data_IF_081522451958
#
_entry.id   IF_081522451958
#
_cell.length_a   1.000
_cell.length_b   1.000
_cell.length_c   1.000
_cell.angle_alpha   90.00
_cell.angle_beta   90.00
_cell.angle_gamma   90.00
#
_symmetry.space_group_name_H-M   'P 1'
#
loop_
_entity.id
_entity.type
_entity.pdbx_description
1 polymer ?
#
# COMPACT_ATOMS: atom_id res chain seq x y z
N UNK A 1 1.80 -8.53 8.57
CA UNK A 1 1.73 -6.75 8.25
C UNK A 1 0.94 -6.62 9.02
N UNK A 2 1.67 -5.72 10.09
CA UNK A 2 0.93 -4.88 11.86
C UNK A 2 0.75 -3.30 10.61
N UNK A 3 1.21 -2.86 9.70
CA UNK A 3 1.40 -1.47 9.16
C UNK A 3 1.56 -1.99 7.90
N UNK A 4 -0.09 -1.36 7.28
CA UNK A 4 0.11 -1.65 5.73
C UNK A 4 -0.11 0.01 5.17
N UNK A 5 -0.11 1.10 5.91
CA UNK A 5 0.01 2.14 5.58
C UNK A 5 1.31 2.91 5.29
N UNK A 6 2.24 2.27 5.99
CA UNK A 6 4.03 3.23 6.45
C UNK A 6 4.40 3.35 4.38
N UNK A 7 5.03 4.15 4.85
CA UNK A 7 5.43 4.83 3.72
C UNK A 7 6.92 4.75 3.00
N UNK A 8 7.78 4.38 4.79
CA UNK A 8 9.03 3.68 4.87
C UNK A 8 9.25 2.54 4.32
N UNK A 9 9.88 2.35 3.26
CA UNK A 9 9.58 0.55 3.15
C UNK A 9 11.05 0.59 2.09
N UNK A 10 11.99 -0.60 2.09
CA UNK A 10 12.71 -1.25 1.32
C UNK A 10 11.75 -2.22 0.43
N UNK A 11 12.27 -2.27 -0.90
CA UNK A 11 11.91 -3.12 -2.03
C UNK A 11 12.60 -3.92 -2.59
N UNK A 12 12.77 -5.03 -2.57
CA UNK A 12 13.75 -5.96 -3.66
C UNK A 12 13.47 -5.34 -5.13
N UNK A 13 14.82 -5.14 -5.89
CA UNK A 13 14.22 -5.10 -7.42
C UNK A 13 13.21 -5.67 -7.91
N UNK A 14 13.16 -7.38 -7.85
CA UNK A 14 12.31 -7.92 -8.66
C UNK A 14 11.04 -8.06 -8.11
N UNK A 15 10.42 -8.22 -6.91
CA UNK A 15 9.37 -7.48 -6.28
C UNK A 15 8.77 -6.37 -7.59
N UNK A 16 9.49 -5.74 -7.40
CA UNK A 16 9.01 -4.30 -7.99
C UNK A 16 8.68 -4.49 -9.33
N UNK A 17 9.56 -5.19 -9.89
CA UNK A 17 9.53 -5.43 -11.26
C UNK A 17 8.19 -6.71 -11.95
N UNK A 18 7.99 -7.36 -10.51
CA UNK A 18 6.81 -8.52 -10.96
C UNK A 18 5.58 -7.84 -10.94
N UNK A 19 5.76 -6.72 -10.40
CA UNK A 19 4.35 -5.78 -10.03
C UNK A 19 3.60 -4.68 -11.09
N UNK A 20 3.28 -5.21 -11.86
CA UNK A 20 2.41 -3.95 -13.48
C UNK A 20 1.89 -2.75 -12.62
N UNK A 21 2.72 -2.28 -12.48
CA UNK A 21 2.37 -0.31 -12.22
C UNK A 21 1.90 0.63 -12.60
N UNK A 22 1.99 -0.04 -13.70
CA UNK A 22 0.57 0.93 -14.36
C UNK A 22 -0.87 0.69 -14.11
N UNK A 23 -1.05 -0.83 -13.74
CA UNK A 23 -2.18 -0.83 -13.11
C UNK A 23 -2.70 -1.31 -11.89
N UNK A 24 -1.97 -0.08 -11.26
CA UNK A 24 -1.94 0.68 -10.00
C UNK A 24 -2.98 1.70 -9.93
N UNK A 25 -4.00 1.85 -9.26
CA UNK A 25 -5.24 2.61 -9.33
C UNK A 25 -5.78 3.36 -8.08
N UNK A 26 -4.53 2.84 -6.81
CA UNK A 26 -4.84 3.61 -5.73
C UNK A 26 -4.02 4.95 -6.19
N UNK A 27 -4.19 5.80 -5.06
CA UNK A 27 -3.32 7.54 -4.52
C UNK A 27 -3.37 7.60 -3.63
N UNK A 28 -1.93 8.32 -2.92
CA UNK A 28 -1.48 9.11 -2.10
C UNK A 28 -1.61 7.75 -0.71
N UNK A 29 -2.18 7.88 0.15
CA UNK A 29 -1.48 6.59 1.33
C UNK A 29 -2.25 5.00 1.00
N UNK A 30 -3.18 4.95 0.20
CA UNK A 30 -3.88 3.33 -0.54
C UNK A 30 -3.17 3.06 -1.13
N UNK A 31 -1.81 3.57 -1.78
CA UNK A 31 -1.02 3.06 -2.64
C UNK A 31 -0.02 2.07 -2.00
N UNK A 32 -0.01 2.30 -0.91
CA UNK A 32 1.11 1.60 0.28
C UNK A 32 0.14 0.06 0.36
N UNK A 33 -0.73 0.28 0.28
CA UNK A 33 -1.95 -0.78 0.72
C UNK A 33 -1.78 -1.98 -0.27
N UNK A 34 -2.52 -1.22 -1.51
CA UNK A 34 -1.95 -2.32 -2.67
C UNK A 34 -1.17 -2.56 -3.24
N UNK A 35 -0.13 -2.25 -2.95
CA UNK A 35 0.84 -2.48 -3.40
C UNK A 35 2.17 -3.82 -2.56
N UNK A 36 1.65 -3.11 -1.15
CA UNK A 36 2.01 -4.80 0.03
C UNK A 36 0.89 -5.56 -0.80
N UNK A 37 -0.29 -5.29 -0.99
CA UNK A 37 -1.40 -6.24 -1.67
C UNK A 37 -0.75 -6.98 -2.90
N UNK A 38 -0.40 -6.79 -3.81
CA UNK A 38 0.04 -7.24 -5.04
C UNK A 38 0.97 -8.37 -4.81
N UNK A 39 2.17 -7.40 -3.97
CA UNK A 39 3.81 -8.32 -3.13
C UNK A 39 2.97 -9.94 -2.44
N UNK A 40 2.17 -9.53 -1.48
CA UNK A 40 1.33 -10.48 -0.72
C UNK A 40 0.43 -11.81 -1.91
N UNK A 41 0.20 -11.36 -2.96
CA UNK A 41 -0.33 -12.20 -3.86
C UNK A 41 0.23 -12.68 -4.98
N UNK A 42 1.55 -12.14 -5.37
CA UNK A 42 2.67 -12.89 -6.03
C UNK A 42 3.09 -13.94 -5.25
N UNK A 43 2.91 -14.07 -4.00
CA UNK A 43 3.51 -15.26 -2.74
C UNK A 43 4.72 -14.54 -1.86
N UNK A 44 4.94 -12.87 -2.36
CA UNK A 44 6.73 -12.28 -2.00
C UNK A 44 6.29 -12.38 -0.29
N UNK A 45 7.58 -12.39 0.55
CA UNK A 45 7.46 -12.22 1.80
C UNK A 45 7.64 -10.82 2.13
N UNK A 46 6.80 -10.34 3.40
CA UNK A 46 6.80 -9.33 3.25
C UNK A 46 7.48 -8.95 5.48
N UNK A 47 8.69 -8.75 5.19
CA UNK A 47 8.77 -8.28 7.21
C UNK A 47 8.77 -6.91 7.43
N UNK A 48 8.92 -6.84 8.91
CA UNK A 48 8.18 -5.76 9.52
C UNK A 48 9.58 -5.37 10.39
N UNK A 49 10.34 -3.80 10.46
CA UNK A 49 10.89 -3.85 11.73
C UNK A 49 10.61 -2.39 11.92
N UNK A 50 10.87 -2.57 13.21
CA UNK A 50 10.25 -1.17 14.03
C UNK A 50 11.27 -0.59 13.91
N UNK A 51 10.45 0.79 13.43
CA UNK A 51 11.56 2.67 13.49
C UNK A 51 10.76 3.43 14.91
N UNK A 52 11.55 4.37 15.24
CA UNK A 52 10.73 5.17 16.05
C UNK A 52 10.46 6.28 15.23
N UNK A 53 9.46 6.50 14.96
CA UNK A 53 9.10 7.76 13.91
C UNK A 53 8.82 8.85 14.91
N UNK A 54 9.66 10.05 14.27
CA UNK A 54 9.74 10.90 15.38
C UNK A 54 8.71 12.07 14.36
N UNK A 55 7.85 13.12 15.11
CA UNK A 55 6.62 14.05 14.69
C UNK A 55 7.55 15.15 14.07
N UNK A 56 6.86 15.33 13.07
CA UNK A 56 7.44 16.48 12.03
C UNK A 56 6.83 17.87 12.67
N UNK A 57 7.65 18.40 12.88
CA UNK A 57 8.03 19.42 13.80
C UNK A 57 7.81 21.04 12.79
N UNK A 58 7.69 21.33 11.34
CA UNK A 58 7.72 21.96 10.39
C UNK A 58 6.75 21.62 9.15
N UNK A 59 5.86 22.41 8.98
CA UNK A 59 4.63 22.23 7.67
C UNK A 59 3.11 21.77 8.00
N UNK A 60 2.31 21.96 7.32
CA UNK A 60 1.17 21.13 7.44
C UNK A 60 0.57 19.65 6.93
N UNK A 61 -0.36 19.25 7.78
CA UNK A 61 -0.55 17.58 7.53
C UNK A 61 -1.31 17.50 5.56
N UNK A 62 -0.49 16.89 4.69
CA UNK A 62 -1.16 16.47 3.41
C UNK A 62 -2.22 15.52 4.00
N UNK A 63 -2.69 15.29 5.23
CA UNK A 63 -3.92 14.11 5.12
C UNK A 63 -4.99 15.00 5.60
N UNK A 64 -6.17 14.53 4.59
CA UNK A 64 -7.56 14.57 4.62
C UNK A 64 -8.68 13.57 4.65
N UNK A 65 -9.75 14.23 5.04
CA UNK A 65 -10.47 12.98 5.18
C UNK A 65 -11.23 12.26 3.99
N UNK A 66 -11.35 12.72 2.86
CA UNK A 66 -10.96 12.15 1.69
C UNK A 66 -9.94 11.24 1.40
N UNK A 67 -8.87 11.35 1.71
CA UNK A 67 -7.54 10.38 1.53
C UNK A 67 -7.86 8.92 2.61
N UNK A 68 -8.40 9.61 3.85
CA UNK A 68 -9.74 8.09 4.88
C UNK A 68 -9.69 7.52 4.33
N UNK A 69 -11.39 8.26 3.54
CA UNK A 69 -12.55 7.07 2.97
C UNK A 69 -11.69 6.79 1.92
N UNK A 70 -11.22 7.16 1.24
CA UNK A 70 -10.41 6.76 -0.19
C UNK A 70 -9.75 5.21 0.28
N UNK A 71 -8.63 5.47 1.23
CA UNK A 71 -8.15 3.80 1.87
C UNK A 71 -9.03 3.17 2.44
N UNK A 72 -9.93 3.15 2.87
CA UNK A 72 -11.31 2.15 3.23
C UNK A 72 -11.93 1.24 2.02
N UNK A 73 -12.32 2.46 1.28
CA UNK A 73 -12.70 1.88 0.26
C UNK A 73 -12.10 0.42 -0.65
N UNK A 74 -10.72 1.43 -0.81
CA UNK A 74 -10.01 0.55 -1.56
C UNK A 74 -9.73 -0.77 -0.98
N UNK A 75 -8.95 -1.12 0.70
CA UNK A 75 -9.31 -2.38 0.93
C UNK A 75 -10.41 -3.23 0.51
N UNK A 76 -11.82 -2.71 0.55
CA UNK A 76 -12.89 -3.84 0.06
C UNK A 76 -13.20 -4.07 -1.51
N UNK A 77 -12.60 -2.87 -2.20
CA UNK A 77 -12.15 -3.00 -3.91
C UNK A 77 -11.29 -3.92 -3.80
N UNK A 78 -9.71 -3.95 -3.28
CA UNK A 78 -8.70 -5.18 -3.70
C UNK A 78 -9.19 -6.62 -3.39
N UNK A 79 -10.12 -6.92 -1.97
CA UNK A 79 -10.83 -7.72 -1.56
C UNK A 79 -11.64 -8.71 -3.05
N UNK A 80 -12.44 -7.76 -3.17
CA UNK A 80 -13.08 -7.72 -4.52
C UNK A 80 -12.28 -8.24 -5.72
N UNK A 81 -11.88 -7.72 -6.33
CA UNK A 81 -10.68 -8.08 -7.19
C UNK A 81 -10.08 -9.60 -7.02
N UNK A 82 -9.72 -9.97 -5.86
CA UNK A 82 -9.24 -11.15 -5.62
C UNK A 82 -10.56 -12.43 -5.64
N UNK A 83 -11.63 -11.95 -5.23
CA UNK A 83 -12.82 -13.06 -5.19
C UNK A 83 -12.98 -13.10 -6.78
N UNK A 84 -13.01 -11.60 -7.96
CA UNK A 84 -13.38 -12.15 -9.21
C UNK A 84 -12.48 -12.34 -10.13
N UNK A 85 -10.90 -12.35 -9.83
CA UNK A 85 -9.97 -12.64 -10.61
C UNK A 85 -9.61 -11.81 -11.34
N UNK A 86 -9.80 -10.25 -11.15
CA UNK A 86 -9.66 -8.74 -11.88
C UNK A 86 -8.36 -8.06 -11.57
N UNK A 87 -7.57 -9.01 -10.84
CA UNK A 87 -5.99 -8.78 -10.07
C UNK A 87 -4.76 -9.25 -11.28
N UNK A 88 -5.29 -9.50 -12.36
CA UNK A 88 -4.34 -9.77 -13.58
C UNK A 88 -3.96 -8.12 -14.11
#
# INVERSE_FOLDING_TARGET
>A
VKDATGGFKAWKREVLASIDIDSVRSQGYSFQIEMNFRAWLKGFSIGEYPIIFIDRTVGESKMSKAIMIEAIFMVWRLRIWKIFGWHK
#
